data_IF_368703844791
#
_entry.id   IF_368703844791
#
_cell.length_a   1.000
_cell.length_b   1.000
_cell.length_c   1.000
_cell.angle_alpha   90.00
_cell.angle_beta   90.00
_cell.angle_gamma   90.00
#
_symmetry.space_group_name_H-M   'P 1'
#
loop_
_entity.id
_entity.type
_entity.pdbx_description
1 polymer ?
#
# COMPACT_ATOMS: atom_id res chain seq x y z
N UNK A 1 4.22 6.12 -38.24
CA UNK A 1 5.54 5.82 -37.38
C UNK A 1 5.72 4.67 -36.25
N UNK A 2 6.38 3.58 -36.98
CA UNK A 2 6.51 2.53 -36.14
C UNK A 2 7.11 2.46 -34.92
N UNK A 3 6.15 2.78 -33.69
CA UNK A 3 6.45 3.08 -32.32
C UNK A 3 7.65 1.67 -31.79
N UNK A 4 8.80 1.52 -31.63
CA UNK A 4 9.45 0.55 -31.12
C UNK A 4 9.05 -0.03 -30.16
N UNK A 5 8.79 -1.33 -29.77
CA UNK A 5 8.13 -2.33 -28.33
C UNK A 5 9.55 -1.63 -27.60
N UNK A 6 8.97 -1.12 -26.10
CA UNK A 6 9.89 -1.08 -25.16
C UNK A 6 11.08 -2.20 -24.85
N UNK A 7 12.17 -1.64 -24.80
CA UNK A 7 13.21 -2.85 -23.97
C UNK A 7 12.50 -3.07 -22.87
N UNK A 8 13.35 -4.74 -22.45
CA UNK A 8 13.38 -4.92 -20.71
C UNK A 8 14.02 -3.42 -19.79
N UNK A 9 15.22 -3.63 -20.17
CA UNK A 9 15.72 -2.66 -19.51
C UNK A 9 15.50 -0.77 -19.41
N UNK A 10 14.86 -0.39 -20.71
CA UNK A 10 13.72 0.60 -20.69
C UNK A 10 12.71 0.53 -19.72
N UNK A 11 11.72 -0.61 -19.68
CA UNK A 11 10.57 -0.64 -18.35
C UNK A 11 11.45 -0.62 -17.32
N UNK A 12 12.56 -1.65 -16.87
CA UNK A 12 13.19 -1.18 -15.70
C UNK A 12 13.73 0.03 -15.29
N UNK A 13 14.08 0.68 -16.17
CA UNK A 13 14.42 2.02 -15.92
C UNK A 13 13.27 3.34 -15.56
N UNK A 14 12.22 2.73 -16.44
CA UNK A 14 10.59 3.68 -15.76
C UNK A 14 10.58 3.20 -14.21
N UNK A 15 10.83 2.22 -14.37
CA UNK A 15 9.98 1.20 -12.87
C UNK A 15 10.81 2.04 -11.87
N UNK A 16 12.58 2.13 -11.95
CA UNK A 16 13.10 2.51 -11.63
C UNK A 16 12.63 3.93 -11.02
N UNK A 17 12.43 4.82 -11.81
CA UNK A 17 12.53 6.09 -11.41
C UNK A 17 10.89 6.18 -10.54
N UNK A 18 9.95 5.70 -10.91
CA UNK A 18 8.97 5.51 -10.60
C UNK A 18 9.04 5.40 -8.96
N UNK A 19 9.69 4.47 -8.75
CA UNK A 19 9.72 3.79 -7.36
C UNK A 19 10.58 4.93 -6.66
N UNK A 20 11.45 5.53 -7.49
CA UNK A 20 12.32 6.57 -6.76
C UNK A 20 11.11 7.84 -6.01
N UNK A 21 10.25 8.55 -7.00
CA UNK A 21 9.67 8.93 -6.83
C UNK A 21 8.37 8.76 -5.89
N UNK A 22 8.14 7.98 -6.03
CA UNK A 22 6.73 7.42 -5.05
C UNK A 22 7.15 6.80 -3.66
N UNK A 23 7.88 5.66 -3.42
CA UNK A 23 8.20 5.87 -1.74
C UNK A 23 10.01 5.73 -1.84
N UNK A 24 9.99 6.61 -1.31
CA UNK A 24 11.41 6.46 0.34
C UNK A 24 11.97 5.29 0.38
N UNK A 25 11.16 4.98 1.19
CA UNK A 25 11.38 3.40 2.44
C UNK A 25 11.67 2.60 1.75
N UNK A 26 10.55 1.85 0.41
CA UNK A 26 10.41 0.67 -0.48
C UNK A 26 11.67 1.34 -1.21
N UNK A 27 11.85 2.06 -1.75
CA UNK A 27 13.18 2.46 -2.63
C UNK A 27 14.66 2.59 -2.01
N UNK A 28 14.14 2.64 -0.99
CA UNK A 28 15.75 1.98 -0.02
C UNK A 28 15.94 0.62 0.39
N UNK A 29 14.50 0.00 0.53
CA UNK A 29 14.70 -1.47 1.13
C UNK A 29 14.88 -2.02 -0.30
N UNK A 30 14.44 -2.33 -1.24
CA UNK A 30 14.47 -2.88 -2.79
C UNK A 30 15.93 -2.75 -3.32
N UNK A 31 16.92 -1.79 -2.64
CA UNK A 31 18.41 -1.90 -2.99
C UNK A 31 19.47 -3.07 -2.52
N UNK A 32 18.33 -3.76 -1.81
CA UNK A 32 19.02 -4.88 -0.59
C UNK A 32 18.58 -6.26 -1.27
N UNK A 33 17.62 -6.40 -2.20
CA UNK A 33 17.82 -7.58 -2.84
C UNK A 33 18.73 -7.92 -4.28
N UNK A 34 18.64 -9.11 -4.16
CA UNK A 34 19.73 -9.06 -5.81
C UNK A 34 19.20 -8.77 -6.64
N UNK A 35 20.56 -8.11 -7.88
CA UNK A 35 19.76 -7.58 -9.07
C UNK A 35 18.55 -7.96 -9.27
N UNK A 36 18.66 -9.30 -9.79
CA UNK A 36 17.04 -9.60 -10.61
C UNK A 36 15.10 -9.52 -9.60
N UNK A 37 15.52 -9.86 -8.73
CA UNK A 37 14.68 -9.70 -7.53
C UNK A 37 14.25 -8.13 -7.39
N UNK A 38 15.35 -7.46 -6.99
CA UNK A 38 15.01 -5.85 -7.24
C UNK A 38 14.42 -5.45 -8.53
N UNK A 39 14.60 -5.48 -9.61
CA UNK A 39 14.07 -5.29 -11.09
C UNK A 39 12.68 -5.86 -11.00
N UNK A 40 12.58 -7.23 -10.66
CA UNK A 40 11.52 -7.52 -10.40
C UNK A 40 10.31 -6.37 -9.97
N UNK A 41 10.61 -6.55 -8.52
CA UNK A 41 10.04 -5.57 -7.72
C UNK A 41 9.50 -4.42 -8.24
N UNK A 42 10.72 -3.94 -8.67
CA UNK A 42 10.25 -2.27 -9.52
C UNK A 42 9.29 -2.45 -10.33
N UNK A 43 9.15 -3.27 -11.15
CA UNK A 43 8.10 -3.49 -12.46
C UNK A 43 6.56 -3.78 -11.57
N UNK A 44 6.78 -4.50 -10.33
CA UNK A 44 5.69 -4.84 -9.84
C UNK A 44 4.82 -3.45 -8.60
N UNK A 45 5.85 -2.60 -8.57
CA UNK A 45 5.65 -1.47 -7.81
C UNK A 45 4.96 -0.66 -8.78
N UNK A 46 5.30 -0.40 -10.38
CA UNK A 46 5.32 0.26 -11.35
C UNK A 46 3.35 0.45 -11.65
N UNK A 47 3.48 -1.02 -11.28
CA UNK A 47 1.78 -1.29 -11.85
C UNK A 47 1.42 -0.91 -10.70
N UNK A 48 1.54 -1.45 -9.93
CA UNK A 48 0.76 -0.85 -8.32
C UNK A 48 0.55 0.58 -8.61
N UNK A 49 1.45 1.33 -8.92
CA UNK A 49 1.52 2.58 -9.01
C UNK A 49 0.99 3.71 -9.86
N UNK A 50 0.52 2.79 -11.23
CA UNK A 50 0.14 3.41 -12.03
C UNK A 50 -1.51 2.61 -11.90
N UNK A 51 -2.03 1.65 -11.38
CA UNK A 51 -3.26 1.79 -10.55
C UNK A 51 -3.50 2.44 -9.61
N UNK A 52 -2.97 2.78 -8.88
CA UNK A 52 -3.67 4.00 -7.77
C UNK A 52 -3.33 5.04 -8.32
N UNK A 53 -2.16 5.55 -9.26
CA UNK A 53 -2.90 7.19 -10.04
C UNK A 53 -3.90 7.18 -11.16
N UNK A 54 -4.14 6.10 -11.47
CA UNK A 54 -5.05 6.21 -12.42
C UNK A 54 -6.54 6.03 -11.73
N UNK A 55 -6.77 5.08 -10.91
CA UNK A 55 -8.20 4.89 -9.72
C UNK A 55 -8.05 6.33 -8.51
N UNK A 56 -7.18 7.15 -8.78
CA UNK A 56 -7.15 8.39 -8.36
C UNK A 56 -7.52 9.61 -9.01
N UNK A 57 -7.84 9.49 -10.50
CA UNK A 57 -7.94 10.07 -11.39
C UNK A 57 -6.53 10.98 -11.68
N UNK A 58 -5.39 10.67 -11.03
CA UNK A 58 -4.39 11.73 -11.37
C UNK A 58 -3.50 11.49 -12.56
N UNK A 59 -2.86 12.58 -13.05
CA UNK A 59 -2.01 12.21 -14.66
C UNK A 59 -0.97 12.51 -14.09
N UNK A 60 0.03 11.05 -14.30
CA UNK A 60 1.43 11.13 -14.47
C UNK A 60 2.14 11.07 -15.84
N UNK A 61 1.24 11.81 -16.78
CA UNK A 61 2.03 11.93 -18.37
C UNK A 61 1.63 11.03 -19.17
N UNK A 62 0.54 9.52 -19.02
CA UNK A 62 0.13 8.82 -19.60
C UNK A 62 -0.97 9.70 -20.97
N UNK A 63 -1.35 9.24 -21.97
CA UNK A 63 -1.94 9.54 -22.99
C UNK A 63 -3.51 9.10 -22.22
N UNK A 64 -3.97 8.52 -21.39
CA UNK A 64 -5.10 8.19 -20.65
C UNK A 64 -5.99 9.51 -20.28
N UNK A 65 -6.24 10.68 -21.00
CA UNK A 65 -7.23 11.53 -20.85
C UNK A 65 -8.10 11.15 -19.34
N UNK A 66 -8.42 12.15 -18.43
CA UNK A 66 -9.03 12.07 -17.61
C UNK A 66 -10.14 11.36 -17.86
N UNK A 67 -10.64 10.21 -17.50
CA UNK A 67 -11.90 9.81 -17.43
C UNK A 67 -12.92 10.09 -16.40
N UNK A 68 -13.47 11.22 -15.92
CA UNK A 68 -14.36 11.62 -14.98
C UNK A 68 -15.33 10.46 -14.33
N UNK A 69 -15.13 9.25 -14.60
CA UNK A 69 -16.41 8.30 -13.84
C UNK A 69 -14.90 7.03 -13.22
N UNK A 70 -15.28 7.14 -12.20
CA UNK A 70 -14.46 6.54 -10.81
C UNK A 70 -14.38 4.73 -11.48
N UNK A 71 -15.95 4.51 -11.91
CA UNK A 71 -16.33 2.97 -12.59
C UNK A 71 -15.54 2.80 -14.01
N UNK A 72 -15.44 4.06 -14.56
CA UNK A 72 -14.44 3.83 -15.89
C UNK A 72 -13.17 3.49 -15.98
N UNK A 73 -12.40 4.06 -14.63
CA UNK A 73 -11.26 4.09 -14.61
C UNK A 73 -10.76 2.75 -13.96
N UNK A 74 -11.58 1.92 -13.39
CA UNK A 74 -11.64 0.92 -12.63
C UNK A 74 -11.66 0.21 -13.84
N UNK A 75 -12.95 -0.22 -15.16
CA UNK A 75 -12.42 -0.85 -15.97
C UNK A 75 -11.29 -0.65 -16.70
N UNK A 76 -10.82 0.71 -17.34
CA UNK A 76 -9.69 0.57 -17.98
C UNK A 76 -8.57 0.01 -16.98
N UNK A 77 -7.96 0.02 -15.66
CA UNK A 77 -7.44 -0.82 -15.07
C UNK A 77 -6.81 -2.24 -15.27
N UNK A 78 -8.83 -2.54 -15.44
CA UNK A 78 -8.92 -3.79 -15.32
C UNK A 78 -8.39 -4.67 -16.82
N UNK A 79 -9.03 -3.76 -17.84
CA UNK A 79 -8.82 -3.80 -19.22
C UNK A 79 -7.55 -3.69 -19.67
N UNK A 80 -6.72 -2.61 -19.54
CA UNK A 80 -5.03 -2.84 -19.05
C UNK A 80 -4.21 -4.03 -18.78
N UNK A 81 -4.45 -4.44 -17.88
CA UNK A 81 -3.89 -5.62 -16.80
C UNK A 81 -4.12 -6.54 -17.60
N UNK A 82 -5.53 -7.21 -17.78
CA UNK A 82 -5.88 -8.10 -18.56
C UNK A 82 -5.24 -8.30 -20.28
N UNK A 83 -5.12 -7.28 -21.12
CA UNK A 83 -4.36 -7.26 -22.06
C UNK A 83 -2.95 -7.46 -21.92
N UNK A 84 -2.35 -6.90 -20.39
CA UNK A 84 -0.74 -6.92 -20.38
C UNK A 84 -0.37 -9.13 -20.29
N UNK A 85 -1.39 -9.38 -19.21
CA UNK A 85 -1.33 -10.80 -18.37
C UNK A 85 -1.72 -11.71 -20.30
N UNK A 86 -2.36 -11.54 -21.12
CA UNK A 86 -2.62 -12.12 -22.60
C UNK A 86 -1.38 -11.86 -23.47
N UNK A 87 -0.61 -11.28 -22.79
CA UNK A 87 0.98 -10.72 -23.53
C UNK A 87 1.07 -9.60 -24.49
N UNK A 88 -0.41 -9.12 -24.97
CA UNK A 88 -0.46 -7.47 -25.49
C UNK A 88 0.59 -6.27 -24.93
N UNK A 89 0.95 -5.55 -26.07
CA UNK A 89 1.75 -4.50 -25.75
C UNK A 89 0.70 -3.73 -25.89
N UNK A 90 0.64 -2.53 -24.65
CA UNK A 90 -0.31 -2.07 -24.21
C UNK A 90 -0.05 -0.57 -24.65
N UNK A 91 1.17 -0.30 -24.57
CA UNK A 91 1.71 1.02 -24.78
C UNK A 91 1.65 2.26 -23.44
N UNK A 92 1.44 0.87 -22.58
CA UNK A 92 2.20 2.13 -21.03
C UNK A 92 2.99 1.44 -20.21
N UNK A 93 4.04 2.17 -19.93
CA UNK A 93 4.89 1.00 -19.81
C UNK A 93 5.26 0.58 -18.31
N UNK A 94 4.11 0.71 -17.50
CA UNK A 94 4.15 0.53 -16.24
C UNK A 94 3.03 -1.05 -16.45
N UNK A 95 1.93 -1.20 -17.19
CA UNK A 95 1.34 -2.45 -17.89
C UNK A 95 2.27 -2.76 -18.97
N UNK A 96 3.27 -2.58 -19.16
CA UNK A 96 4.20 -3.45 -19.97
C UNK A 96 5.19 -4.05 -19.65
N UNK A 97 5.14 -3.27 -18.35
CA UNK A 97 6.48 -4.04 -17.09
C UNK A 97 5.46 -4.74 -16.20
N UNK A 98 4.34 -5.06 -16.45
CA UNK A 98 3.82 -5.96 -16.07
C UNK A 98 3.81 -7.45 -16.73
N UNK A 99 3.65 -7.17 -17.87
CA UNK A 99 3.92 -7.96 -19.07
C UNK A 99 4.98 -9.14 -18.92
N UNK A 100 6.19 -8.28 -18.75
CA UNK A 100 7.26 -8.93 -19.04
C UNK A 100 7.76 -9.56 -17.49
N UNK A 101 6.95 -8.71 -16.26
CA UNK A 101 7.18 -9.89 -15.10
C UNK A 101 6.33 -10.83 -15.27
N UNK A 102 5.46 -10.71 -15.43
CA UNK A 102 4.78 -12.55 -15.19
C UNK A 102 5.00 -13.24 -16.48
N UNK A 103 5.88 -12.69 -17.40
CA UNK A 103 6.77 -13.59 -18.54
C UNK A 103 7.85 -14.50 -17.66
N UNK A 104 8.51 -13.44 -16.63
CA UNK A 104 9.61 -13.79 -15.75
C UNK A 104 9.62 -14.60 -14.88
N UNK A 105 8.30 -14.32 -13.95
CA UNK A 105 7.82 -15.11 -12.80
C UNK A 105 6.36 -15.04 -12.61
N UNK A 106 6.23 -16.32 -11.86
CA UNK A 106 4.75 -16.88 -12.08
C UNK A 106 3.84 -15.75 -10.96
N UNK A 107 3.27 -15.22 -11.76
CA UNK A 107 2.00 -14.72 -10.21
C UNK A 107 0.83 -14.69 -10.84
N UNK A 108 -0.17 -15.23 -9.36
CA UNK A 108 -1.39 -15.77 -10.05
C UNK A 108 -2.81 -14.42 -10.51
N UNK A 109 -3.21 -14.47 -11.44
CA UNK A 109 -4.42 -13.58 -12.19
C UNK A 109 -4.56 -13.40 -10.57
N UNK A 110 -5.48 -14.00 -9.89
CA UNK A 110 -6.30 -13.61 -8.94
C UNK A 110 -5.82 -12.61 -7.50
N UNK A 111 -4.05 -12.32 -7.24
CA UNK A 111 -3.61 -11.86 -6.40
C UNK A 111 -3.75 -10.32 -7.45
N UNK A 112 -3.34 -10.62 -8.98
CA UNK A 112 -3.77 -9.18 -9.49
C UNK A 112 -5.36 -8.47 -9.57
N UNK A 113 -5.99 -9.12 -9.69
CA UNK A 113 -7.23 -9.22 -9.70
C UNK A 113 -8.38 -8.32 -8.00
N UNK A 114 -7.20 -9.16 -7.34
CA UNK A 114 -7.53 -8.57 -5.82
C UNK A 114 -7.08 -7.64 -5.53
N UNK A 115 -6.18 -7.27 -5.85
CA UNK A 115 -5.66 -6.05 -5.62
C UNK A 115 -6.12 -4.72 -6.36
N UNK A 116 -6.80 -4.80 -8.07
CA UNK A 116 -7.83 -3.92 -8.46
C UNK A 116 -8.80 -3.71 -7.81
N UNK A 117 -9.42 -5.17 -6.88
CA UNK A 117 -10.42 -4.78 -6.21
C UNK A 117 -10.21 -3.86 -4.98
N UNK A 118 -9.60 -3.33 -4.69
CA UNK A 118 -9.45 -2.62 -3.24
C UNK A 118 -8.89 -1.11 -3.62
N UNK A 119 -8.73 -0.55 -5.39
CA UNK A 119 -8.98 0.36 -6.01
C UNK A 119 -10.53 0.79 -5.97
N UNK A 120 -11.43 -0.42 -6.19
CA UNK A 120 -12.97 -0.76 -7.18
C UNK A 120 -13.04 0.37 -5.50
N UNK A 121 -13.12 -0.71 -4.08
CA UNK A 121 -13.66 -0.06 -3.03
C UNK A 121 -13.56 1.65 -2.50
N UNK A 122 -12.29 2.31 -3.08
CA UNK A 122 -11.96 3.73 -2.74
C UNK A 122 -12.82 4.40 -3.65
N UNK A 123 -12.76 3.79 -4.62
CA UNK A 123 -13.43 4.81 -6.11
C UNK A 123 -14.93 4.39 -5.69
N UNK A 124 -15.51 3.70 -5.04
CA UNK A 124 -17.02 3.69 -4.53
C UNK A 124 -17.55 4.12 -3.62
N UNK A 125 -16.12 4.75 -2.77
CA UNK A 125 -16.32 5.47 -1.87
C UNK A 125 -16.48 4.62 -0.17
N UNK A 126 -16.05 3.32 -0.43
CA UNK A 126 -16.53 2.19 0.65
C UNK A 126 -15.76 2.48 2.13
N UNK A 127 -16.71 2.34 2.88
CA UNK A 127 -16.01 2.63 4.66
C UNK A 127 -16.51 1.14 5.16
N UNK A 128 -15.62 0.62 6.12
CA UNK A 128 -15.19 -0.51 6.63
C UNK A 128 -16.39 -0.02 7.81
N UNK A 129 -17.11 -1.13 8.07
CA UNK A 129 -18.10 -1.47 9.09
C UNK A 129 -17.41 -2.28 10.36
N UNK A 130 -16.86 -3.29 9.89
CA UNK A 130 -16.04 -4.04 10.90
C UNK A 130 -14.72 -4.10 11.12
N UNK A 131 -13.96 -4.52 12.29
CA UNK A 131 -12.27 -4.43 11.50
C UNK A 131 -11.90 -5.64 11.10
N UNK A 132 -13.11 -6.93 10.42
CA UNK A 132 -12.76 -8.06 9.36
C UNK A 132 -13.28 -7.44 8.33
N UNK A 133 -13.68 -6.02 8.24
CA UNK A 133 -14.01 -5.40 6.81
C UNK A 133 -12.49 -4.58 6.63
N UNK A 134 -11.91 -3.78 7.69
CA UNK A 134 -11.01 -2.96 7.79
C UNK A 134 -9.43 -3.79 6.94
N UNK A 135 -9.42 -5.29 7.65
CA UNK A 135 -8.31 -6.04 7.04
C UNK A 135 -8.49 -7.02 6.23
N UNK A 136 -10.13 -7.06 5.43
CA UNK A 136 -10.46 -7.47 4.10
C UNK A 136 -9.66 -6.74 3.13
N UNK A 137 -10.11 -5.00 3.82
CA UNK A 137 -9.31 -4.36 2.83
C UNK A 137 -7.75 -3.81 2.45
N UNK A 138 -7.19 -3.87 4.05
CA UNK A 138 -6.08 -4.43 3.94
C UNK A 138 -5.23 -5.06 3.02
N UNK A 139 -6.34 -6.29 3.07
CA UNK A 139 -5.03 -7.45 2.13
C UNK A 139 -5.78 -7.15 0.57
N UNK A 140 -6.42 -5.98 0.23
CA UNK A 140 -6.85 -5.80 -1.03
C UNK A 140 -5.75 -5.08 -1.40
N UNK A 141 -5.21 -4.53 -0.74
CA UNK A 141 -4.49 -2.74 -1.03
C UNK A 141 -2.74 -3.24 -0.71
N UNK A 142 -2.86 -4.24 0.60
CA UNK A 142 -1.31 -4.33 0.27
C UNK A 142 -1.38 -6.16 0.90
N UNK A 143 -1.89 -6.84 1.48
CA UNK A 143 -1.58 -7.95 1.77
C UNK A 143 -1.43 -8.69 0.11
N UNK A 144 -2.10 -8.65 -0.83
CA UNK A 144 -2.12 -9.14 -2.38
C UNK A 144 -0.14 -8.90 -2.84
N UNK A 145 -0.17 -7.58 -2.46
CA UNK A 145 1.33 -6.79 -3.01
C UNK A 145 2.12 -8.14 -2.04
N UNK A 146 1.94 -7.93 -0.76
CA UNK A 146 2.93 -9.14 0.40
C UNK A 146 3.38 -10.51 -0.48
N UNK A 147 2.11 -10.84 -0.76
CA UNK A 147 1.97 -12.71 -1.78
C UNK A 147 2.63 -12.02 -2.95
N UNK A 148 2.27 -11.42 -3.93
CA UNK A 148 3.13 -11.02 -5.27
C UNK A 148 4.71 -10.96 -4.63
N UNK A 149 5.07 -10.30 -3.96
CA UNK A 149 6.44 -10.00 -3.86
C UNK A 149 6.87 -11.17 -2.76
N UNK A 150 6.39 -12.06 -2.00
CA UNK A 150 7.12 -13.58 -1.76
C UNK A 150 7.07 -14.13 -2.84
N UNK A 151 6.44 -14.41 -3.61
CA UNK A 151 6.38 -15.18 -5.28
C UNK A 151 7.73 -14.77 -5.96
N UNK A 152 8.21 -13.81 -6.18
CA UNK A 152 9.54 -12.83 -6.90
C UNK A 152 10.71 -13.01 -6.02
N UNK A 153 10.72 -13.03 -4.69
CA UNK A 153 11.64 -13.56 -3.60
C UNK A 153 11.86 -15.17 -3.79
N UNK A 154 11.02 -15.85 -4.36
CA UNK A 154 11.33 -17.22 -5.19
C UNK A 154 10.41 -17.87 -3.50
N UNK A 155 9.22 -17.70 -2.83
CA UNK A 155 8.77 -18.49 -2.00
C UNK A 155 7.65 -19.50 -3.69
N UNK A 156 7.71 -20.72 -2.86
CA UNK A 156 6.81 -21.77 -3.83
C UNK A 156 5.55 -21.44 -3.75
N UNK A 157 4.46 -21.53 -4.88
CA UNK A 157 3.22 -20.98 -4.71
C UNK A 157 2.12 -22.02 -3.96
N UNK A 158 2.57 -23.25 -3.86
CA UNK A 158 1.62 -24.00 -2.48
C UNK A 158 2.38 -23.76 -1.65
N UNK A 159 3.52 -22.65 -0.82
CA UNK A 159 3.87 -22.96 0.60
C UNK A 159 3.35 -21.15 1.29
N UNK A 160 1.67 -22.03 1.57
CA UNK A 160 0.82 -20.91 2.13
C UNK A 160 1.17 -20.55 3.13
N UNK A 161 1.69 -21.27 4.12
CA UNK A 161 2.50 -20.51 5.42
C UNK A 161 2.86 -19.46 5.21
N UNK A 162 4.21 -19.50 4.44
CA UNK A 162 5.17 -18.21 3.87
C UNK A 162 4.09 -17.20 2.93
N UNK A 163 3.42 -17.42 2.15
CA UNK A 163 2.41 -16.41 1.66
C UNK A 163 1.44 -15.82 2.16
N UNK A 164 1.19 -16.57 3.60
CA UNK A 164 0.32 -15.83 4.80
C UNK A 164 0.62 -14.48 5.22
N UNK A 165 2.03 -15.00 6.03
CA UNK A 165 3.17 -14.26 6.48
C UNK A 165 3.72 -13.25 5.68
N UNK A 166 3.71 -13.56 4.66
CA UNK A 166 4.22 -12.31 3.34
C UNK A 166 3.08 -11.01 3.61
N UNK A 167 1.40 -11.60 3.31
CA UNK A 167 0.58 -10.75 3.62
C UNK A 167 0.37 -10.08 4.83
N UNK A 168 0.41 -10.79 5.95
CA UNK A 168 0.85 -10.18 7.17
C UNK A 168 1.78 -9.18 6.91
N UNK A 169 2.86 -9.03 5.99
CA UNK A 169 4.00 -7.81 6.20
C UNK A 169 2.90 -6.58 5.48
N UNK A 170 2.25 -6.32 4.40
CA UNK A 170 1.07 -6.10 3.70
C UNK A 170 0.24 -5.50 4.46
N UNK A 171 -0.44 -6.11 5.31
CA UNK A 171 -1.67 -5.75 6.86
C UNK A 171 -0.52 -4.68 7.22
N UNK A 172 0.40 -5.18 8.18
CA UNK A 172 1.02 -4.25 8.62
C UNK A 172 1.72 -2.63 8.59
N UNK A 173 1.58 -2.88 7.07
CA UNK A 173 2.60 -1.77 6.12
C UNK A 173 1.36 -1.13 6.11
N UNK A 174 0.04 -1.02 5.90
CA UNK A 174 -1.68 -0.92 5.79
C UNK A 174 -1.85 -0.44 6.83
N UNK A 175 -2.35 -1.14 7.90
CA UNK A 175 -2.83 -0.56 9.43
C UNK A 175 -1.54 1.07 9.47
N UNK A 176 -0.36 0.52 9.39
CA UNK A 176 0.41 1.72 9.76
C UNK A 176 0.48 2.94 9.36
N UNK A 177 -0.19 2.60 7.71
CA UNK A 177 -0.11 3.92 6.99
C UNK A 177 -1.54 4.35 7.32
N UNK A 178 -2.45 3.85 7.49
CA UNK A 178 -3.65 4.47 7.80
C UNK A 178 -3.73 5.32 9.46
N UNK A 179 -3.23 4.47 10.39
CA UNK A 179 -2.66 5.32 11.55
C UNK A 179 -2.14 6.43 11.82
N UNK A 180 -1.29 6.49 10.22
CA UNK A 180 -0.61 7.63 10.09
C UNK A 180 -1.66 8.77 9.54
N UNK A 181 -2.26 8.36 8.76
CA UNK A 181 -2.92 9.29 8.10
C UNK A 181 -3.98 9.61 8.26
N UNK A 182 -4.39 9.34 8.89
CA UNK A 182 -6.16 9.61 9.33
C UNK A 182 -6.56 10.85 9.26
N UNK A 183 -5.89 11.84 9.91
CA UNK A 183 -6.33 13.36 9.38
C UNK A 183 -6.19 13.40 7.87
N UNK A 184 -5.07 13.17 7.38
CA UNK A 184 -4.86 13.27 5.87
C UNK A 184 -6.18 12.83 5.05
N UNK A 185 -6.68 11.38 5.75
CA UNK A 185 -7.61 10.97 4.67
C UNK A 185 -9.21 11.31 5.03
N UNK A 186 -9.55 11.76 6.38
CA UNK A 186 -10.38 12.10 6.69
C UNK A 186 -10.34 13.86 5.61
N UNK A 187 -9.41 14.46 5.48
CA UNK A 187 -9.63 15.68 4.77
C UNK A 187 -9.45 15.41 3.72
N UNK A 188 -9.72 14.00 2.89
CA UNK A 188 -9.61 13.98 1.57
C UNK A 188 -11.14 13.30 1.60
N UNK A 189 -12.21 13.25 2.78
CA UNK A 189 -13.28 12.58 2.64
C UNK A 189 -13.26 10.93 2.73
N UNK A 190 -12.14 10.59 3.10
CA UNK A 190 -11.74 9.26 3.20
C UNK A 190 -11.61 8.86 4.88
N UNK A 191 -12.40 7.55 5.18
CA UNK A 191 -12.46 6.94 6.43
C UNK A 191 -12.14 5.70 6.51
N UNK A 192 -11.43 5.14 6.70
CA UNK A 192 -10.87 3.54 7.16
C UNK A 192 -10.63 3.11 8.43
N UNK A 193 -11.24 4.20 9.40
CA UNK A 193 -11.59 3.47 10.55
C UNK A 193 -13.21 2.51 10.41
N UNK A 194 -13.03 1.77 11.28
CA UNK A 194 -14.23 0.99 11.14
C UNK A 194 -15.72 1.69 12.04
N UNK A 195 -16.55 1.67 11.52
CA UNK A 195 -17.55 2.29 12.35
C UNK A 195 -18.21 1.85 14.03
N UNK A 196 -18.05 0.55 13.43
CA UNK A 196 -18.42 -0.35 15.08
C UNK A 196 -17.40 0.82 16.24
N UNK A 197 -15.73 1.00 15.77
CA UNK A 197 -14.96 1.65 16.41
C UNK A 197 -15.65 2.98 17.04
N UNK A 198 -15.84 3.87 15.31
CA UNK A 198 -16.12 4.67 15.79
C UNK A 198 -17.27 5.23 17.34
N UNK A 199 -18.87 4.04 17.09
CA UNK A 199 -19.69 3.98 18.17
C UNK A 199 -19.26 3.67 18.96
N UNK A 200 -18.51 2.55 19.19
CA UNK A 200 -17.68 2.44 20.79
C UNK A 200 -17.13 3.17 21.43
N UNK A 201 -16.78 4.39 20.96
CA UNK A 201 -15.83 5.39 20.95
C UNK A 201 -16.62 7.20 21.28
N UNK A 202 -17.79 6.90 20.56
CA UNK A 202 -18.92 8.13 20.36
C UNK A 202 -17.96 8.85 19.36
N UNK A 203 -17.64 8.89 18.58
CA UNK A 203 -16.87 9.43 17.56
C UNK A 203 -17.78 9.73 16.57
N UNK A 204 -18.15 10.87 16.56
CA UNK A 204 -18.85 12.16 15.75
C UNK A 204 -18.61 12.28 14.13
N UNK A 205 -17.26 12.87 14.51
CA UNK A 205 -16.48 13.81 13.44
C UNK A 205 -15.99 12.54 12.33
N UNK A 206 -16.33 11.82 11.66
CA UNK A 206 -16.00 10.75 10.94
C UNK A 206 -17.55 10.59 10.57
N UNK A 207 -18.68 10.43 11.02
CA UNK A 207 -19.78 10.33 10.45
C UNK A 207 -20.15 11.19 9.13
N UNK A 208 -20.21 9.88 7.95
CA UNK A 208 -21.06 10.69 6.98
C UNK A 208 -21.80 11.35 6.85
N UNK A 209 -21.60 13.13 6.51
CA UNK A 209 -22.68 14.16 6.67
C UNK A 209 -23.78 13.56 5.84
N UNK A 210 -24.87 13.33 6.62
CA UNK A 210 -26.56 12.99 5.28
C UNK A 210 -26.62 14.10 3.77
N UNK A 211 -27.12 13.83 2.79
CA UNK A 211 -26.86 13.97 1.56
C UNK A 211 -27.96 15.56 2.29
N UNK A 212 -28.32 16.02 3.40
CA UNK A 212 -28.92 17.17 3.90
C UNK A 212 -28.28 18.17 4.57
N UNK A 213 -27.51 17.63 4.43
CA UNK A 213 -26.42 18.54 5.40
C UNK A 213 -25.51 19.71 3.96
N UNK A 214 -26.23 20.83 3.94
CA UNK A 214 -26.14 21.99 3.37
C UNK A 214 -24.63 22.64 3.69
N UNK A 215 -23.44 22.10 3.99
CA UNK A 215 -22.22 22.59 3.65
C UNK A 215 -21.06 23.06 2.82
N UNK A 216 -21.35 23.83 2.08
CA UNK A 216 -20.32 23.79 0.66
C UNK A 216 -18.90 23.52 0.34
N UNK A 217 -18.28 23.01 1.49
CA UNK A 217 -17.18 22.95 1.78
C UNK A 217 -16.98 21.56 2.53
N UNK A 218 -16.33 20.63 1.63
CA UNK A 218 -16.22 19.00 2.09
C UNK A 218 -15.13 19.23 2.76
N UNK A 219 -14.84 19.83 4.10
CA UNK A 219 -13.71 20.09 4.89
C UNK A 219 -14.42 19.37 6.34
N UNK A 220 -14.24 18.66 6.42
CA UNK A 220 -13.94 17.37 8.03
C UNK A 220 -13.60 18.80 8.84
N UNK A 221 -14.25 19.56 9.29
CA UNK A 221 -14.52 20.65 10.19
C UNK A 221 -13.71 20.54 11.51
N UNK A 222 -12.91 21.65 11.74
CA UNK A 222 -12.12 22.03 12.91
C UNK A 222 -12.92 21.32 14.23
N UNK A 223 -13.86 20.74 14.22
CA UNK A 223 -14.40 19.82 15.16
C UNK A 223 -13.61 18.86 16.00
N UNK A 224 -12.31 18.28 15.03
CA UNK A 224 -11.69 17.47 16.02
C UNK A 224 -11.15 17.84 17.16
N UNK A 225 -10.95 19.40 17.72
CA UNK A 225 -10.59 19.74 18.62
C UNK A 225 -11.33 20.44 19.31
N UNK A 226 -12.80 20.75 19.27
CA UNK A 226 -13.84 20.93 19.83
C UNK A 226 -14.46 20.27 20.81
N UNK A 227 -14.37 19.28 20.68
CA UNK A 227 -15.40 18.04 21.22
C UNK A 227 -14.54 16.97 22.13
N UNK A 228 -13.19 17.14 22.32
CA UNK A 228 -12.89 15.66 23.02
C UNK A 228 -12.35 14.77 22.52
N UNK A 229 -12.57 14.80 21.18
CA UNK A 229 -12.26 13.60 20.42
C UNK A 229 -11.50 12.98 19.85
N UNK A 230 -10.27 14.00 19.95
CA UNK A 230 -8.60 14.11 19.64
C UNK A 230 -8.14 12.48 20.49
N UNK A 231 -8.02 12.64 21.93
CA UNK A 231 -7.69 11.43 22.20
C UNK A 231 -8.45 10.12 22.54
N UNK A 232 -9.67 10.43 21.78
CA UNK A 232 -10.46 9.03 21.57
C UNK A 232 -9.91 8.39 19.70
N UNK A 233 -9.43 9.70 18.92
CA UNK A 233 -8.76 8.89 17.48
C UNK A 233 -7.39 8.46 18.23
N UNK A 234 -7.00 9.25 18.55
CA UNK A 234 -5.31 8.51 19.49
C UNK A 234 -5.77 7.23 20.03
N UNK A 235 -6.68 6.78 20.82
CA UNK A 235 -7.06 5.47 20.69
C UNK A 235 -6.59 4.36 19.69
N UNK A 236 -7.72 5.21 18.65
CA UNK A 236 -8.11 4.05 17.65
C UNK A 236 -6.95 4.09 16.59
N UNK A 237 -5.96 5.17 16.47
CA UNK A 237 -4.58 5.02 16.01
C UNK A 237 -3.71 4.04 16.36
N UNK A 238 -3.35 3.93 17.97
CA UNK A 238 -2.82 3.11 18.57
C UNK A 238 -3.54 1.69 18.77
N UNK A 239 -4.91 1.59 18.66
CA UNK A 239 -5.35 -0.13 18.40
C UNK A 239 -4.74 -0.35 16.93
N UNK A 240 -4.77 0.59 15.88
CA UNK A 240 -3.93 0.44 14.38
C UNK A 240 -2.87 -0.37 14.14
N UNK A 241 -2.09 0.92 15.74
CA UNK A 241 -0.60 0.46 15.29
C UNK A 241 -0.09 -0.72 16.12
N UNK A 242 -0.97 -1.45 17.44
CA UNK A 242 -0.95 -2.58 17.66
C UNK A 242 -1.23 -4.20 16.68
N UNK A 243 -2.20 -3.65 16.19
CA UNK A 243 -2.74 -4.54 14.70
C UNK A 243 -1.36 -4.77 14.22
N UNK A 244 -0.83 -3.35 13.56
CA UNK A 244 0.28 -3.36 12.87
C UNK A 244 1.41 -3.91 13.37
N UNK A 245 1.58 -4.17 14.56
CA UNK A 245 2.76 -4.84 15.54
C UNK A 245 2.58 -6.51 15.57
N UNK A 246 1.50 -6.71 15.58
CA UNK A 246 0.73 -8.10 15.44
C UNK A 246 1.47 -8.93 14.35
N UNK A 247 0.75 -8.51 13.36
CA UNK A 247 1.21 -8.46 11.95
C UNK A 247 2.33 -8.71 11.49
N UNK A 248 3.26 -7.61 12.15
CA UNK A 248 4.53 -7.14 11.71
C UNK A 248 5.16 -8.95 12.41
N UNK A 249 4.87 -8.87 13.86
CA UNK A 249 5.48 -10.13 14.50
C UNK A 249 5.57 -11.37 13.42
N UNK A 250 4.55 -11.73 13.21
CA UNK A 250 4.20 -12.78 12.39
C UNK A 250 4.89 -12.57 10.90
N UNK A 251 4.80 -12.03 9.91
CA UNK A 251 5.74 -11.33 9.21
C UNK A 251 7.38 -11.71 9.33
N UNK A 252 7.58 -11.54 10.60
CA UNK A 252 9.07 -11.55 10.74
C UNK A 252 9.41 -13.32 10.75
N UNK A 253 8.45 -13.82 11.63
CA UNK A 253 8.31 -15.36 11.47
C UNK A 253 8.96 -15.92 10.00
N UNK A 254 7.61 -15.51 9.07
CA UNK A 254 8.29 -15.61 7.29
C UNK A 254 9.21 -15.35 6.83
N UNK A 255 9.77 -14.64 7.27
CA UNK A 255 10.69 -13.83 6.57
C UNK A 255 12.09 -14.73 6.86
N UNK A 256 12.34 -15.49 7.93
CA UNK A 256 13.26 -16.47 7.99
C UNK A 256 13.51 -17.52 7.29
N UNK A 257 12.11 -17.77 6.20
CA UNK A 257 12.35 -18.64 4.71
C UNK A 257 13.22 -18.03 3.69
N UNK A 258 13.15 -16.84 3.96
CA UNK A 258 13.78 -16.36 2.58
C UNK A 258 14.98 -16.18 2.40
N UNK A 259 15.93 -16.23 1.28
CA UNK A 259 16.99 -16.40 0.57
C UNK A 259 17.56 -14.78 1.35
N UNK A 260 18.79 -15.16 1.88
CA UNK A 260 19.67 -13.82 2.93
C UNK A 260 19.00 -12.42 2.32
N UNK A 261 19.38 -11.94 1.01
CA UNK A 261 19.62 -11.03 0.55
C UNK A 261 18.00 -10.17 0.80
N UNK A 262 16.68 -11.30 0.25
CA UNK A 262 15.12 -10.80 0.71
C UNK A 262 15.16 -10.74 1.83
N UNK A 263 15.30 -11.50 2.55
CA UNK A 263 14.94 -11.85 4.37
C UNK A 263 15.80 -9.89 4.56
N UNK A 264 17.03 -9.69 4.49
CA UNK A 264 17.16 -8.80 5.19
C UNK A 264 16.50 -7.94 4.24
N UNK A 265 16.00 -7.54 3.29
CA UNK A 265 15.20 -6.29 2.45
C UNK A 265 13.74 -6.46 3.24
N UNK A 266 13.23 -7.43 3.51
CA UNK A 266 11.81 -7.43 4.03
C UNK A 266 11.92 -6.98 5.41
N UNK A 267 13.11 -7.54 6.64
CA UNK A 267 13.57 -7.40 7.88
C UNK A 267 13.68 -5.63 7.69
N UNK A 268 14.11 -5.09 6.98
CA UNK A 268 14.47 -3.70 6.87
C UNK A 268 13.10 -2.55 6.87
N UNK A 269 12.29 -3.79 5.69
CA UNK A 269 11.10 -2.93 5.47
C UNK A 269 10.22 -2.73 6.88
N UNK A 270 10.23 -3.89 7.53
CA UNK A 270 9.05 -4.39 8.27
C UNK A 270 9.61 -3.53 9.72
N UNK A 271 10.53 -3.06 9.78
CA UNK A 271 11.20 -2.26 10.69
C UNK A 271 11.22 -0.73 10.73
N UNK A 272 11.25 -0.10 9.13
CA UNK A 272 10.96 0.70 8.98
C UNK A 272 9.85 1.50 9.17
N UNK A 273 8.70 0.59 8.45
CA UNK A 273 7.02 1.11 8.78
C UNK A 273 6.61 0.58 9.53
N UNK A 274 7.03 -0.47 10.45
CA UNK A 274 6.47 -0.63 11.93
C UNK A 274 6.89 0.48 12.97
N UNK A 275 8.14 1.13 12.80
CA UNK A 275 8.68 2.79 13.63
C UNK A 275 7.54 3.96 13.20
N UNK A 276 7.07 3.64 12.14
CA UNK A 276 5.81 4.29 11.93
C UNK A 276 4.35 4.30 12.92
N UNK A 277 4.14 3.05 12.62
CA UNK A 277 3.17 3.00 14.01
C UNK A 277 3.32 2.87 15.25
N UNK A 278 4.78 2.72 15.60
CA UNK A 278 4.87 2.91 17.26
C UNK A 278 5.58 4.05 17.62
N UNK A 279 6.01 5.43 16.26
CA UNK A 279 5.53 6.55 16.75
C UNK A 279 4.25 7.53 16.75
N UNK A 280 3.41 6.99 15.78
CA UNK A 280 2.03 6.93 16.09
C UNK A 280 1.69 6.80 17.95
N UNK A 281 1.61 5.52 18.04
CA UNK A 281 1.25 5.43 19.62
C UNK A 281 1.99 6.23 20.30
N UNK A 282 3.11 6.38 20.45
CA UNK A 282 3.86 7.15 20.46
C UNK A 282 3.71 8.50 21.26
N UNK A 283 3.33 9.57 20.14
CA UNK A 283 2.78 10.54 19.95
C UNK A 283 1.18 10.48 20.71
N UNK A 284 0.72 9.45 20.65
CA UNK A 284 -0.93 9.86 21.01
C UNK A 284 -1.52 11.05 20.34
N UNK A 285 -1.92 12.19 20.82
CA UNK A 285 -2.54 12.81 19.76
C UNK A 285 -2.07 13.88 19.39
N UNK A 286 -1.24 14.01 19.55
CA UNK A 286 -0.27 14.98 18.55
C UNK A 286 0.46 14.50 17.47
N UNK A 287 -0.08 13.04 17.31
CA UNK A 287 0.34 12.27 15.82
C UNK A 287 -0.74 13.03 14.65
N UNK A 288 -1.43 13.74 15.28
CA UNK A 288 -2.85 14.25 14.64
C UNK A 288 -2.63 15.46 14.45
N UNK A 289 -1.36 16.09 14.66
CA UNK A 289 -1.13 17.80 14.29
C UNK A 289 0.31 17.59 13.26
N UNK A 290 0.77 16.80 12.90
CA UNK A 290 1.60 16.40 12.05
C UNK A 290 2.49 14.82 11.62
N UNK A 291 2.03 14.65 9.92
CA UNK A 291 2.13 13.36 9.38
C UNK A 291 3.67 12.98 10.08
N UNK A 292 3.53 11.72 10.63
CA UNK A 292 4.74 11.22 11.38
C UNK A 292 5.32 10.40 10.23
N UNK A 293 6.75 10.83 10.26
CA UNK A 293 8.09 10.79 9.28
C UNK A 293 9.02 9.82 9.98
N UNK A 294 9.91 8.86 9.41
CA UNK A 294 10.92 8.26 9.70
C UNK A 294 12.25 8.66 9.30
N UNK A 295 12.80 9.33 10.11
CA UNK A 295 14.51 9.89 9.75
C UNK A 295 15.16 9.00 8.75
N UNK A 296 15.84 9.66 8.18
CA UNK A 296 17.53 8.82 6.99
C UNK A 296 18.00 8.48 8.18
N UNK A 297 18.11 8.47 9.56
CA UNK A 297 19.47 8.20 10.54
C UNK A 297 18.45 6.70 10.78
N UNK A 298 16.98 7.11 11.02
CA UNK A 298 16.56 6.02 11.67
C UNK A 298 16.18 4.87 10.97
N UNK A 299 16.44 4.70 9.78
CA UNK A 299 15.98 4.03 8.30
C UNK A 299 17.19 3.46 8.09
N UNK A 300 18.66 4.45 8.47
CA UNK A 300 20.03 3.69 8.32
C UNK A 300 19.84 2.47 10.06
N UNK A 301 19.04 3.12 10.51
CA UNK A 301 19.50 2.01 11.81
C UNK A 301 19.09 0.56 11.84
N UNK A 302 17.74 0.96 10.94
CA UNK A 302 16.88 -0.36 10.81
C UNK A 302 17.29 -1.19 9.73
N UNK A 303 18.10 -0.86 8.49
CA UNK A 303 18.94 -1.48 7.95
C UNK A 303 20.29 -2.42 8.05
N UNK A 304 20.63 -1.51 8.88
CA UNK A 304 21.60 -2.35 10.16
C UNK A 304 21.19 -3.48 11.08
N UNK A 305 20.43 -3.23 11.78
CA UNK A 305 19.55 -3.75 12.63
C UNK A 305 19.18 -5.39 12.11
N UNK A 306 18.40 -5.32 10.92
CA UNK A 306 17.94 -5.96 9.72
C UNK A 306 18.76 -7.22 9.67
N UNK A 307 19.76 -6.31 8.89
CA UNK A 307 21.25 -7.02 8.67
C UNK A 307 21.28 -8.28 9.53
N UNK A 308 21.72 -7.47 11.05
CA UNK A 308 22.17 -8.67 12.23
C UNK A 308 20.90 -9.63 12.44
N UNK A 309 19.87 -9.18 12.34
CA UNK A 309 18.84 -10.49 12.10
C UNK A 309 18.46 -11.33 11.25
N UNK A 310 19.15 -11.18 10.05
CA UNK A 310 19.42 -12.01 8.47
C UNK A 310 20.51 -12.72 8.93
N UNK A 311 21.18 -12.33 9.55
CA UNK A 311 22.07 -13.24 9.71
C UNK A 311 21.93 -14.95 10.10
#
# INVERSE_FOLDING_TARGET
MSCSRPTRDALVATARESIARGSKSFGLASKLFAPETRERAWLLYAWCRACDDLADGQDHGGTLSAVGDPAARIAAIRGLTARALDGQWVGEASFDGLRVLTEEAYIPRALLDDHIAGFALDAEGWRPRTEADLIRYCYHVAGTVGRMMALLMGVAPDDADTLERAEHLGLAFQFANIARDVREDAEGGRCYLPSEWLEEHDIRSFRAKSRNDSAPDGRFSTSLEANGEREKIAALTRRLANLAADYEASARIGARRLPFRSRWAVLAAAGIYGEIGREVARRGAEALDSRVTISKRAKLGWVIKAFRQAL
#
